data_IF_858166633112
#
_entry.id   IF_858166633112
#
_cell.length_a   1.000
_cell.length_b   1.000
_cell.length_c   1.000
_cell.angle_alpha   90.00
_cell.angle_beta   90.00
_cell.angle_gamma   90.00
#
_symmetry.space_group_name_H-M   'P 1'
#
loop_
_entity.id
_entity.type
_entity.pdbx_description
1 polymer ?
#
# COMPACT_ATOMS: atom_id res chain seq x y z
N UNK A 1 9.55 3.05 6.27
CA UNK A 1 9.84 4.09 6.52
C UNK A 1 8.29 4.54 6.99
N UNK A 2 8.18 5.54 8.00
CA UNK A 2 7.15 6.23 8.40
C UNK A 2 6.92 7.18 6.70
N UNK A 3 5.57 7.49 6.82
CA UNK A 3 5.30 8.35 5.53
C UNK A 3 4.99 9.98 6.62
N UNK A 4 4.02 9.94 7.96
CA UNK A 4 4.49 11.43 8.53
C UNK A 4 5.67 11.74 9.26
N UNK A 5 5.82 12.71 9.23
CA UNK A 5 7.18 13.51 10.54
C UNK A 5 6.32 13.58 11.56
N UNK A 6 7.02 14.03 12.26
CA UNK A 6 6.37 15.09 13.80
C UNK A 6 5.38 15.93 13.33
N UNK A 7 4.11 15.90 14.06
CA UNK A 7 3.28 16.63 13.37
C UNK A 7 2.37 16.86 12.28
N UNK A 8 3.02 16.17 11.41
CA UNK A 8 2.19 15.88 10.09
C UNK A 8 0.75 15.13 10.21
N UNK A 9 -0.06 15.28 9.76
CA UNK A 9 -1.31 14.64 9.48
C UNK A 9 -1.09 12.79 9.27
N UNK A 10 -1.77 12.25 9.83
CA UNK A 10 -1.70 10.62 9.35
C UNK A 10 -1.24 10.35 7.78
N UNK A 11 -0.47 9.82 7.55
CA UNK A 11 -0.90 9.33 5.98
C UNK A 11 -1.25 7.50 6.34
N UNK A 12 -2.42 7.79 5.89
CA UNK A 12 -2.69 6.10 5.85
C UNK A 12 -1.45 5.05 5.26
N UNK A 13 -1.25 4.77 4.13
CA UNK A 13 -0.08 3.82 3.52
C UNK A 13 0.19 4.16 1.87
N UNK A 14 0.71 3.55 1.57
CA UNK A 14 0.89 3.74 -0.25
C UNK A 14 0.49 1.95 -0.71
N UNK A 15 -0.62 1.79 -1.25
CA UNK A 15 -0.77 0.43 -2.27
C UNK A 15 -1.05 1.07 -3.25
N UNK A 16 -0.28 0.98 -4.13
CA UNK A 16 0.05 1.11 -5.63
C UNK A 16 0.95 -0.10 -6.68
N UNK A 17 0.43 -0.34 -8.06
CA UNK A 17 0.95 -1.14 -8.98
C UNK A 17 2.14 0.32 -9.69
N UNK A 18 3.40 -0.48 -9.86
CA UNK A 18 4.28 0.14 -10.58
C UNK A 18 4.45 -0.23 -12.44
N UNK A 19 2.88 -0.38 -12.81
CA UNK A 19 3.11 -0.57 -14.22
C UNK A 19 3.53 0.81 -15.19
N UNK A 20 3.02 1.98 -14.70
CA UNK A 20 3.52 2.81 -15.35
C UNK A 20 5.09 3.36 -15.49
N UNK A 21 6.11 2.31 -14.53
CA UNK A 21 6.98 2.36 -14.82
C UNK A 21 7.74 0.77 -15.17
N UNK A 22 7.22 0.66 -16.09
CA UNK A 22 7.27 -1.07 -16.48
C UNK A 22 7.51 -2.36 -15.76
N UNK A 23 6.99 -2.11 -14.47
CA UNK A 23 7.20 -3.13 -13.57
C UNK A 23 5.73 -3.59 -13.39
N UNK A 24 5.30 -4.76 -14.64
CA UNK A 24 4.03 -5.14 -14.49
C UNK A 24 3.86 -6.12 -13.31
N UNK A 25 2.94 -6.52 -12.42
CA UNK A 25 2.73 -7.66 -11.45
C UNK A 25 3.40 -6.67 -10.30
N UNK A 26 4.19 -5.81 -9.87
CA UNK A 26 4.98 -5.29 -8.97
C UNK A 26 4.36 -4.05 -8.02
N UNK A 27 3.58 -4.87 -7.28
CA UNK A 27 2.92 -3.64 -6.25
C UNK A 27 3.54 -3.18 -5.15
N UNK A 28 3.96 -1.83 -4.71
CA UNK A 28 4.35 -1.01 -3.53
C UNK A 28 3.29 -1.05 -2.52
N UNK A 29 3.86 -1.41 -1.07
CA UNK A 29 3.02 -1.61 0.09
C UNK A 29 3.92 -0.46 1.06
N UNK A 30 3.74 0.65 1.11
CA UNK A 30 4.69 1.66 1.77
C UNK A 30 3.70 2.03 2.45
N UNK A 31 4.79 2.07 3.67
CA UNK A 31 3.93 3.00 5.05
C UNK A 31 2.85 1.87 5.74
N UNK A 32 2.68 0.86 5.70
CA UNK A 32 2.32 -0.20 6.65
C UNK A 32 2.84 0.10 8.08
N UNK A 33 2.66 0.56 8.71
CA UNK A 33 2.60 1.16 10.27
C UNK A 33 1.78 0.42 11.07
N UNK A 34 1.61 0.17 12.50
CA UNK A 34 0.53 -0.59 13.01
C UNK A 34 -0.32 0.18 13.53
N UNK A 35 -2.00 -0.33 12.82
CA UNK A 35 -2.35 -1.92 13.05
C UNK A 35 -2.20 -2.56 11.65
N UNK A 36 -1.20 -2.10 11.32
CA UNK A 36 -1.48 -3.27 9.69
C UNK A 36 -1.17 -4.64 10.02
N UNK A 37 -0.84 -5.45 11.10
CA UNK A 37 -1.29 -6.98 10.90
C UNK A 37 -3.01 -7.35 11.23
N UNK A 38 -3.19 -6.44 12.00
CA UNK A 38 -4.92 -6.64 12.37
C UNK A 38 -5.45 -6.10 11.06
N UNK A 39 -5.08 -5.29 10.27
CA UNK A 39 -5.33 -4.83 8.34
C UNK A 39 -5.16 -6.07 7.63
N UNK A 40 -4.06 -6.92 7.84
CA UNK A 40 -3.53 -7.85 6.99
C UNK A 40 -4.45 -8.00 5.61
N UNK A 41 -5.68 -9.19 5.69
CA UNK A 41 -6.28 -9.22 5.27
C UNK A 41 -7.24 -8.46 3.96
N UNK A 42 -8.02 -7.12 4.46
CA UNK A 42 -8.07 -6.16 3.91
C UNK A 42 -6.96 -5.45 2.75
N UNK A 43 -5.66 -5.63 3.45
CA UNK A 43 -4.56 -5.09 2.80
C UNK A 43 -4.88 -6.00 1.04
N UNK A 44 -4.77 -7.44 1.89
CA UNK A 44 -4.54 -8.79 0.66
C UNK A 44 -5.64 -8.29 -0.22
N UNK A 45 -6.83 -8.63 -0.01
CA UNK A 45 -8.08 -7.76 -0.84
C UNK A 45 -7.78 -6.97 -1.69
N UNK A 46 -7.32 -5.67 -1.33
CA UNK A 46 -6.96 -4.26 -2.22
C UNK A 46 -5.94 -4.66 -3.22
N UNK A 47 -4.58 -5.38 -2.90
CA UNK A 47 -3.95 -5.72 -4.05
C UNK A 47 -4.44 -6.76 -4.68
N UNK A 48 -5.17 -7.28 -4.31
CA UNK A 48 -5.83 -8.70 -5.18
C UNK A 48 -6.58 -8.05 -6.52
N UNK A 49 -7.62 -7.15 -5.80
CA UNK A 49 -8.65 -6.03 -6.73
C UNK A 49 -7.61 -5.54 -7.58
N UNK A 50 -6.55 -4.97 -7.12
CA UNK A 50 -5.85 -4.44 -8.43
C UNK A 50 -5.28 -4.86 -9.59
N UNK A 51 -4.67 -6.02 -8.80
CA UNK A 51 -4.34 -7.24 -9.96
C UNK A 51 -5.45 -7.93 -11.15
N UNK A 52 -6.55 -7.53 -10.48
CA UNK A 52 -7.63 -8.49 -11.29
C UNK A 52 -8.22 -7.22 -12.52
N UNK A 53 -8.34 -6.09 -11.77
CA UNK A 53 -8.87 -5.03 -12.57
C UNK A 53 -7.78 -4.15 -13.65
N UNK A 54 -6.65 -4.94 -14.16
CA UNK A 54 -5.85 -4.52 -14.91
C UNK A 54 -6.03 -4.65 -16.65
#
# INVERSE_FOLDING_TARGET
>A
PKLSGPGEPFKDFVIKEEIECGFDGFINLVGIESPGLPSSLAIAEMVDNILKDR
#
